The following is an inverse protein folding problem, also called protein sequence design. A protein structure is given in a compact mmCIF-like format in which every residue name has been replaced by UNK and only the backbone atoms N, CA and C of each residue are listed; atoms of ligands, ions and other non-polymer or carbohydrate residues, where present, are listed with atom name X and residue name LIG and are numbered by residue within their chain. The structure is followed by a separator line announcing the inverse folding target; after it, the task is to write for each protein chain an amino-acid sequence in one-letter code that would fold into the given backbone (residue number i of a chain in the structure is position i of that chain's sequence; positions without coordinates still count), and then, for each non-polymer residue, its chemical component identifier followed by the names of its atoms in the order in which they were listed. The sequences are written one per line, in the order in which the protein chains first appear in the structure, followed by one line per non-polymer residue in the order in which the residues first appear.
data_IF_453640746545
#
_entry.id   IF_453640746545
#
_cell.length_a   1.000
_cell.length_b   1.000
_cell.length_c   1.000
_cell.angle_alpha   90.00
_cell.angle_beta   90.00
_cell.angle_gamma   90.00
#
_symmetry.space_group_name_H-M   'P 1'
#
loop_
_entity.id
_entity.type
_entity.pdbx_description
1 polymer ?
#
# COMPACT_ATOMS: atom_id res chain seq x y z
N UNK A 1 47.43 26.55 -50.99
CA UNK A 1 46.91 25.77 -50.26
C UNK A 1 45.98 25.56 -49.09
N UNK A 2 44.93 26.29 -49.48
CA UNK A 2 43.89 26.53 -48.31
C UNK A 2 42.44 26.81 -48.36
N UNK A 3 42.06 26.77 -49.53
CA UNK A 3 40.58 26.86 -49.82
C UNK A 3 39.68 25.97 -49.69
N UNK A 4 40.11 25.29 -50.51
CA UNK A 4 39.36 23.84 -50.34
C UNK A 4 39.27 22.96 -49.32
N UNK A 5 40.21 23.03 -47.89
CA UNK A 5 40.27 22.29 -46.92
C UNK A 5 38.71 22.91 -45.97
N UNK A 6 39.01 24.39 -46.15
CA UNK A 6 38.00 25.48 -45.50
C UNK A 6 36.30 25.12 -46.12
N UNK A 7 36.04 24.98 -47.02
CA UNK A 7 34.92 24.49 -47.71
C UNK A 7 34.40 22.95 -47.51
N UNK A 8 34.97 22.15 -47.03
CA UNK A 8 35.18 20.60 -46.60
C UNK A 8 34.74 20.80 -44.78
N UNK A 9 35.42 21.66 -44.37
CA UNK A 9 34.79 21.72 -42.84
C UNK A 9 33.60 22.05 -42.64
N UNK A 10 33.06 23.01 -43.39
CA UNK A 10 31.65 23.68 -43.79
C UNK A 10 30.96 22.57 -43.73
N UNK A 11 31.08 21.72 -45.10
CA UNK A 11 29.64 20.89 -45.49
C UNK A 11 29.89 20.12 -44.14
N UNK A 12 30.51 19.60 -44.04
CA UNK A 12 30.41 18.69 -42.88
C UNK A 12 29.98 19.02 -41.60
N UNK A 13 30.14 20.20 -40.71
CA UNK A 13 29.37 21.00 -39.56
C UNK A 13 27.53 20.95 -40.04
N UNK A 14 27.45 21.69 -41.17
CA UNK A 14 25.82 21.36 -41.65
C UNK A 14 25.58 20.00 -41.86
N UNK A 15 26.09 19.13 -42.00
CA UNK A 15 25.55 17.74 -41.86
C UNK A 15 25.40 17.65 -40.68
N UNK A 16 26.26 17.41 -40.09
CA UNK A 16 26.31 16.96 -38.29
C UNK A 16 25.18 18.13 -37.68
N UNK A 17 24.86 19.55 -37.93
CA UNK A 17 23.53 20.28 -37.25
C UNK A 17 22.28 19.34 -37.99
N UNK A 18 22.37 18.86 -39.04
CA UNK A 18 20.87 18.48 -39.71
C UNK A 18 20.69 16.96 -39.08
N UNK A 19 22.25 16.23 -38.73
CA UNK A 19 21.91 15.02 -38.13
C UNK A 19 21.24 15.09 -36.78
N UNK A 20 21.88 16.53 -36.04
CA UNK A 20 20.97 16.42 -34.22
C UNK A 20 19.52 17.16 -34.85
N UNK A 21 19.66 17.90 -35.60
CA UNK A 21 17.94 18.32 -35.59
C UNK A 21 17.13 17.22 -36.41
N UNK A 22 17.58 16.52 -36.92
CA UNK A 22 16.43 15.25 -37.25
C UNK A 22 16.25 14.06 -36.53
N UNK A 23 17.54 13.84 -35.67
CA UNK A 23 17.53 13.27 -34.35
C UNK A 23 17.05 13.70 -33.06
N UNK A 24 16.64 15.21 -33.21
CA UNK A 24 15.88 16.00 -32.10
C UNK A 24 14.46 15.78 -32.97
N UNK A 25 14.18 16.22 -33.85
CA UNK A 25 12.63 15.51 -34.37
C UNK A 25 11.83 14.62 -34.37
N UNK A 26 12.63 13.02 -34.41
CA UNK A 26 12.45 11.71 -34.37
C UNK A 26 12.33 11.50 -32.74
N UNK A 27 12.87 11.88 -31.74
CA UNK A 27 13.07 12.15 -30.24
C UNK A 27 11.92 12.56 -29.78
N UNK A 28 10.70 13.66 -30.63
CA UNK A 28 9.76 14.16 -30.30
C UNK A 28 8.47 13.79 -31.16
N UNK A 29 8.82 12.58 -31.01
CA UNK A 29 7.13 12.09 -31.73
C UNK A 29 6.05 12.31 -30.71
N UNK A 30 5.35 12.87 -31.40
CA UNK A 30 3.51 13.18 -30.86
C UNK A 30 3.16 12.55 -29.31
N UNK A 31 3.55 12.48 -28.14
CA UNK A 31 2.68 11.95 -27.50
C UNK A 31 1.75 12.98 -26.73
N UNK A 32 1.26 13.22 -27.49
CA UNK A 32 -0.57 14.03 -27.02
C UNK A 32 -1.18 13.55 -26.14
N UNK A 33 -0.74 12.87 -24.77
CA UNK A 33 -1.31 12.14 -24.37
C UNK A 33 -1.25 12.98 -22.57
N UNK A 34 -2.78 13.13 -22.71
CA UNK A 34 -2.63 13.54 -20.85
C UNK A 34 -1.93 12.70 -19.82
N UNK A 35 -1.02 12.85 -18.86
CA UNK A 35 -0.51 12.31 -18.26
C UNK A 35 -0.67 12.57 -16.61
N UNK A 36 -0.95 11.71 -16.19
CA UNK A 36 -1.02 12.04 -14.98
C UNK A 36 0.51 11.96 -13.79
N UNK A 37 0.74 13.16 -13.19
CA UNK A 37 1.76 12.71 -12.30
C UNK A 37 1.16 12.51 -10.78
N UNK A 38 1.64 11.92 -9.88
CA UNK A 38 1.23 10.84 -9.12
C UNK A 38 2.20 10.79 -8.00
N UNK A 39 2.29 12.07 -6.84
CA UNK A 39 3.14 11.62 -5.92
C UNK A 39 2.43 11.78 -4.25
N UNK A 40 3.16 10.51 -3.79
CA UNK A 40 1.98 10.01 -2.52
C UNK A 40 0.96 10.34 -1.48
N UNK A 41 0.76 11.75 -2.08
CA UNK A 41 -0.24 12.40 -1.49
C UNK A 41 -1.32 12.93 -2.30
N UNK A 42 -1.12 13.47 -3.24
CA UNK A 42 -1.69 14.57 -4.19
C UNK A 42 -1.39 14.03 -5.91
N UNK A 43 -2.49 13.95 -6.29
CA UNK A 43 -2.52 13.52 -8.16
C UNK A 43 -2.86 15.35 -8.88
N UNK A 44 -1.51 15.15 -9.46
CA UNK A 44 -2.01 16.57 -10.68
C UNK A 44 -2.67 15.78 -12.12
N UNK A 45 -3.56 16.56 -12.56
CA UNK A 45 -3.54 16.07 -14.15
C UNK A 45 -3.37 17.60 -14.65
N UNK A 46 -2.50 16.94 -15.85
CA UNK A 46 -2.00 18.46 -16.39
C UNK A 46 -2.03 18.28 -17.58
N UNK A 47 -2.35 19.34 -18.44
CA UNK A 47 -3.00 19.46 -19.54
C UNK A 47 -1.49 20.35 -20.62
N UNK A 48 -0.96 19.02 -21.14
CA UNK A 48 0.24 19.10 -21.87
C UNK A 48 1.87 19.68 -20.95
N UNK A 49 2.50 18.65 -20.74
CA UNK A 49 3.98 19.16 -20.41
C UNK A 49 5.26 18.16 -20.65
N UNK A 50 5.88 18.82 -21.00
CA UNK A 50 7.15 17.26 -21.48
C UNK A 50 7.58 17.02 -20.18
N UNK A 51 8.07 15.40 -20.34
CA UNK A 51 7.94 14.92 -19.07
C UNK A 51 9.01 14.84 -17.74
N UNK A 52 9.57 16.05 -18.24
CA UNK A 52 11.42 16.50 -17.49
C UNK A 52 10.24 17.03 -16.32
N UNK A 53 9.29 17.82 -16.43
CA UNK A 53 8.96 18.61 -15.23
C UNK A 53 8.16 17.81 -14.18
N UNK A 54 7.97 16.82 -13.94
CA UNK A 54 7.42 16.21 -12.68
C UNK A 54 8.32 15.73 -12.07
N UNK A 55 9.54 15.43 -12.03
CA UNK A 55 10.34 15.44 -11.25
C UNK A 55 10.74 16.65 -10.32
N UNK A 56 10.73 17.92 -10.68
CA UNK A 56 10.74 18.78 -10.40
C UNK A 56 9.69 19.34 -9.28
N UNK A 57 8.44 18.63 -9.05
CA UNK A 57 7.28 19.19 -8.39
C UNK A 57 7.44 18.16 -7.24
N UNK A 58 7.95 16.73 -7.10
CA UNK A 58 7.64 15.53 -6.60
C UNK A 58 9.48 16.47 -5.24
N UNK A 59 10.03 17.03 -5.82
CA UNK A 59 11.59 17.36 -5.15
C UNK A 59 11.60 18.20 -4.07
N UNK A 60 10.22 18.82 -4.22
CA UNK A 60 10.67 20.30 -2.96
C UNK A 60 10.30 20.14 -1.83
N UNK A 61 11.10 20.34 -0.83
CA UNK A 61 11.96 19.97 0.20
C UNK A 61 10.59 19.77 1.40
N UNK A 62 10.42 19.06 2.48
CA UNK A 62 9.47 19.07 3.35
C UNK A 62 9.21 20.30 3.97
N UNK A 63 10.03 21.64 4.44
CA UNK A 63 9.82 22.26 5.16
C UNK A 63 9.09 23.53 4.80
N UNK A 64 8.27 23.29 3.52
CA UNK A 64 7.38 24.80 3.15
C UNK A 64 5.65 24.20 3.36
N UNK A 65 5.27 25.47 4.42
CA UNK A 65 4.05 25.55 4.61
C UNK A 65 2.95 25.86 3.24
N UNK A 66 1.74 24.94 3.71
CA UNK A 66 1.14 24.89 1.80
C UNK A 66 1.00 26.51 1.40
N UNK A 67 0.94 27.44 1.66
CA UNK A 67 0.90 28.72 1.74
C UNK A 67 1.98 29.04 0.88
N UNK A 68 3.06 28.46 0.87
CA UNK A 68 4.38 29.10 0.60
C UNK A 68 4.70 28.12 -0.87
N UNK A 69 4.24 27.01 -0.85
CA UNK A 69 4.40 26.19 -2.15
C UNK A 69 3.58 26.79 -3.37
N UNK A 70 2.31 27.26 -2.83
CA UNK A 70 1.29 27.93 -3.56
C UNK A 70 1.66 29.13 -4.02
N UNK A 71 2.70 30.00 -3.70
CA UNK A 71 3.12 31.52 -3.64
C UNK A 71 3.92 30.95 -5.03
N UNK A 72 4.95 30.01 -4.30
CA UNK A 72 6.43 29.86 -4.94
C UNK A 72 5.55 29.28 -6.93
N UNK A 73 4.53 27.98 -6.71
CA UNK A 73 3.86 27.65 -8.11
C UNK A 73 3.83 29.08 -8.94
N UNK A 74 3.12 30.18 -7.98
CA UNK A 74 2.32 30.91 -9.03
C UNK A 74 3.40 31.97 -9.58
N UNK A 75 4.45 32.11 -9.01
CA UNK A 75 5.47 32.89 -9.21
C UNK A 75 6.58 32.74 -10.63
N UNK A 76 6.45 31.30 -11.24
CA UNK A 76 6.80 30.48 -12.05
C UNK A 76 6.13 30.32 -13.09
N UNK A 77 5.17 31.09 -13.74
CA UNK A 77 4.49 30.89 -14.96
C UNK A 77 4.99 31.53 -16.04
N UNK A 78 5.21 30.53 -17.38
CA UNK A 78 4.82 30.68 -18.39
C UNK A 78 3.29 31.34 -18.48
N UNK A 79 2.74 32.18 -19.35
CA UNK A 79 1.24 32.27 -19.65
C UNK A 79 0.63 31.52 -19.77
N UNK A 80 -0.56 31.78 -19.68
CA UNK A 80 -1.69 30.55 -20.54
C UNK A 80 -1.82 29.14 -19.88
N UNK A 81 -1.72 28.70 -18.62
CA UNK A 81 -2.26 27.30 -17.71
C UNK A 81 -3.15 27.97 -16.74
N UNK A 82 -4.33 27.09 -16.79
CA UNK A 82 -5.23 26.70 -15.94
C UNK A 82 -5.00 25.88 -15.26
N UNK A 83 -4.86 25.89 -14.15
CA UNK A 83 -4.88 24.61 -13.56
C UNK A 83 -6.46 24.39 -12.85
N UNK A 84 -7.43 23.22 -12.92
CA UNK A 84 -8.38 23.16 -12.55
C UNK A 84 -8.12 21.39 -11.40
N UNK A 85 -7.56 22.17 -10.72
CA UNK A 85 -7.59 20.89 -9.33
C UNK A 85 -8.60 20.89 -8.41
N UNK A 86 -9.58 19.67 -9.01
CA UNK A 86 -10.51 19.38 -8.00
C UNK A 86 -9.65 17.80 -7.53
N UNK A 87 -9.18 18.27 -6.39
CA UNK A 87 -8.59 17.80 -5.62
C UNK A 87 -10.02 16.73 -4.63
N UNK A 88 -10.09 15.70 -5.18
CA UNK A 88 -10.96 14.75 -4.29
C UNK A 88 -10.72 14.30 -3.20
N UNK A 89 -10.24 15.29 -2.01
CA UNK A 89 -9.72 15.27 -0.90
C UNK A 89 -11.01 13.45 -0.32
N UNK A 90 -10.41 12.61 0.39
CA UNK A 90 -10.58 12.00 0.81
C UNK A 90 -11.83 12.19 1.97
N UNK A 91 -13.05 12.79 2.14
CA UNK A 91 -13.28 13.66 3.26
C UNK A 91 -13.19 12.76 4.66
N UNK A 92 -12.31 13.10 5.65
CA UNK A 92 -12.45 12.02 6.77
C UNK A 92 -13.16 12.99 7.82
N UNK A 93 -14.23 11.21 7.92
CA UNK A 93 -14.82 11.49 8.94
C UNK A 93 -14.59 12.13 10.26
N UNK A 94 -13.82 13.02 10.64
CA UNK A 94 -13.44 13.69 11.84
C UNK A 94 -14.21 14.10 12.38
N UNK A 95 -15.17 13.75 13.10
CA UNK A 95 -16.36 13.89 13.98
C UNK A 95 -15.23 13.03 15.24
N UNK A 96 -14.77 13.57 16.44
CA UNK A 96 -14.28 13.79 17.66
C UNK A 96 -15.29 12.03 18.21
N UNK A 97 -14.95 11.15 18.39
CA UNK A 97 -16.13 10.38 18.75
C UNK A 97 -15.96 10.69 20.52
N UNK A 98 -17.01 10.65 20.62
CA UNK A 98 -17.24 11.03 22.02
C UNK A 98 -16.54 10.00 22.99
N UNK A 99 -16.00 10.55 23.94
CA UNK A 99 -15.66 9.38 25.32
C UNK A 99 -16.92 8.38 25.64
N UNK A 100 -18.18 9.19 25.74
CA UNK A 100 -19.09 8.12 25.91
C UNK A 100 -19.26 6.60 25.02
N UNK A 101 -19.19 7.18 23.84
CA UNK A 101 -19.32 6.20 22.62
C UNK A 101 -18.42 5.32 22.64
N UNK A 102 -17.27 4.90 23.47
CA UNK A 102 -16.41 4.16 23.71
C UNK A 102 -16.79 3.49 25.16
N UNK A 103 -17.21 3.84 25.31
CA UNK A 103 -17.77 2.59 27.20
C UNK A 103 -18.01 1.23 26.79
N UNK A 104 -17.92 0.76 27.59
CA UNK A 104 -18.11 -1.29 27.28
C UNK A 104 -18.15 -1.84 28.63
N UNK A 105 -18.74 -2.86 28.82
CA UNK A 105 -18.75 -4.16 29.93
C UNK A 105 -17.69 -4.86 29.70
N UNK A 106 -17.78 -5.56 28.20
CA UNK A 106 -17.83 -6.63 27.95
C UNK A 106 -17.07 -6.55 26.22
N UNK A 107 -16.27 -7.43 25.56
CA UNK A 107 -15.86 -7.30 24.24
C UNK A 107 -16.70 -7.08 22.99
N UNK A 108 -18.15 -8.06 23.72
CA UNK A 108 -19.40 -8.57 22.58
C UNK A 108 -19.79 -6.61 22.90
N UNK A 109 -19.53 -5.58 23.77
CA UNK A 109 -19.80 -4.27 23.69
C UNK A 109 -19.33 -3.77 22.26
N UNK A 110 -18.51 -3.95 21.98
CA UNK A 110 -17.58 -3.50 20.91
C UNK A 110 -17.27 -3.85 19.53
N UNK A 111 -17.33 -2.79 18.62
CA UNK A 111 -17.54 -3.09 17.27
C UNK A 111 -16.55 -1.87 16.45
N UNK A 112 -16.50 -1.95 15.13
CA UNK A 112 -15.48 -0.63 14.30
C UNK A 112 -16.70 0.04 13.86
N UNK A 113 -16.32 1.48 13.95
CA UNK A 113 -17.31 2.80 12.86
C UNK A 113 -16.20 2.61 11.65
N UNK A 114 -16.83 3.13 10.32
CA UNK A 114 -15.92 3.83 8.82
C UNK A 114 -15.10 4.71 9.61
N UNK A 115 -14.23 5.33 9.55
CA UNK A 115 -13.31 6.40 9.29
C UNK A 115 -13.26 7.48 8.18
N UNK A 116 -13.49 6.60 7.47
CA UNK A 116 -13.29 7.64 6.25
C UNK A 116 -13.94 6.77 4.70
N UNK A 117 -14.38 7.42 3.84
CA UNK A 117 -15.66 7.42 2.80
C UNK A 117 -14.94 6.50 1.95
N UNK A 118 -13.63 6.51 1.75
CA UNK A 118 -12.24 5.21 0.84
C UNK A 118 -12.27 3.86 1.50
N UNK A 119 -12.77 4.25 2.67
CA UNK A 119 -12.42 2.50 3.38
C UNK A 119 -11.03 2.18 3.44
N UNK A 120 -9.90 3.53 3.22
CA UNK A 120 -8.09 2.67 3.47
C UNK A 120 -7.67 2.98 4.79
N UNK A 121 -8.64 3.72 6.22
CA UNK A 121 -8.06 3.72 7.18
C UNK A 121 -8.72 2.46 8.21
N UNK A 122 -8.47 1.84 9.16
CA UNK A 122 -8.90 1.39 10.34
C UNK A 122 -10.03 1.67 10.64
N UNK A 123 -10.89 1.05 11.17
CA UNK A 123 -12.09 1.06 12.21
C UNK A 123 -11.79 1.68 13.00
N UNK A 124 -12.47 3.04 13.40
CA UNK A 124 -12.91 3.38 14.66
C UNK A 124 -13.54 2.45 15.64
N UNK A 125 -13.01 2.33 17.14
CA UNK A 125 -13.83 1.78 18.47
C UNK A 125 -14.61 2.24 18.62
N UNK A 126 -16.03 1.51 18.78
CA UNK A 126 -16.91 1.97 19.24
C UNK A 126 -17.30 1.05 20.05
N UNK A 127 -18.58 1.64 21.14
CA UNK A 127 -19.46 0.89 21.30
C UNK A 127 -20.67 0.18 20.49
N UNK A 128 -21.27 -0.61 20.42
CA UNK A 128 -21.88 -1.40 19.53
C UNK A 128 -23.57 -0.50 19.57
N UNK A 129 -23.97 0.17 20.33
CA UNK A 129 -25.24 0.77 21.35
C UNK A 129 -24.91 1.86 20.01
N UNK A 130 -23.81 2.50 19.73
CA UNK A 130 -23.84 3.67 18.63
C UNK A 130 -23.36 3.09 17.39
N UNK A 131 -23.40 2.32 16.90
CA UNK A 131 -22.77 1.82 15.47
C UNK A 131 -23.67 2.83 14.43
N UNK A 132 -25.35 2.26 14.82
CA UNK A 132 -26.33 3.24 13.73
C UNK A 132 -25.80 4.41 13.43
N UNK A 133 -25.39 5.14 14.68
CA UNK A 133 -25.34 6.97 14.78
C UNK A 133 -24.58 6.88 13.95
N UNK A 134 -23.19 6.05 13.65
CA UNK A 134 -22.02 6.18 12.74
C UNK A 134 -22.40 5.79 11.41
N UNK A 135 -23.06 4.94 11.28
CA UNK A 135 -23.27 5.02 9.86
C UNK A 135 -24.17 5.40 9.41
N UNK A 136 -25.16 6.28 9.87
CA UNK A 136 -25.74 7.60 9.64
C UNK A 136 -25.21 8.58 8.98
N UNK A 137 -23.82 9.08 9.53
CA UNK A 137 -22.94 9.87 9.67
C UNK A 137 -22.21 9.20 8.29
N UNK A 138 -22.01 8.75 7.94
CA UNK A 138 -20.79 8.02 7.11
C UNK A 138 -22.01 8.06 6.04
N UNK A 139 -23.23 7.27 5.96
CA UNK A 139 -23.89 7.74 4.38
C UNK A 139 -24.25 9.02 4.44
N UNK A 140 -24.39 9.86 5.22
CA UNK A 140 -24.99 11.21 4.55
C UNK A 140 -23.50 11.94 4.26
N UNK A 141 -22.57 11.75 4.47
CA UNK A 141 -21.23 12.34 4.64
C UNK A 141 -20.71 11.59 3.37
N UNK A 142 -20.54 10.67 2.96
CA UNK A 142 -19.90 9.50 1.52
C UNK A 142 -21.43 9.19 0.80
N UNK A 143 -22.27 10.39 0.50
CA UNK A 143 -23.13 10.18 -0.80
C UNK A 143 -22.73 10.56 -1.90
N UNK A 144 -21.96 11.71 -2.03
CA UNK A 144 -21.37 12.16 -3.48
C UNK A 144 -20.12 11.69 -3.16
N UNK A 145 -19.51 10.76 -2.66
CA UNK A 145 -18.17 10.19 -2.64
C UNK A 145 -17.32 9.45 -4.02
N UNK A 146 -16.72 10.22 -4.99
CA UNK A 146 -16.42 9.01 -6.60
C UNK A 146 -15.05 9.07 -6.09
N UNK A 147 -14.66 9.47 -4.84
CA UNK A 147 -12.99 8.56 -4.90
C UNK A 147 -12.76 7.05 -4.68
N UNK A 148 -11.52 6.94 -4.61
CA UNK A 148 -10.88 5.18 -4.51
C UNK A 148 -11.15 4.32 -3.06
N UNK A 149 -12.05 3.32 -3.64
CA UNK A 149 -12.37 2.29 -2.07
C UNK A 149 -11.02 1.28 -2.02
N UNK A 150 -10.68 1.50 -0.91
CA UNK A 150 -9.74 1.11 -0.79
C UNK A 150 -10.23 -0.89 -0.02
N UNK A 151 -9.44 -1.79 -0.75
CA UNK A 151 -9.68 -3.16 -0.30
C UNK A 151 -9.25 -3.31 0.81
N UNK A 152 -9.04 -2.42 1.89
CA UNK A 152 -7.83 -2.15 2.88
C UNK A 152 -8.25 -3.42 4.10
N UNK A 153 -7.18 -4.25 4.10
CA UNK A 153 -7.55 -5.34 5.42
C UNK A 153 -6.68 -4.58 6.60
N UNK A 154 -7.82 -4.35 7.68
CA UNK A 154 -7.62 -3.94 9.18
C UNK A 154 -7.07 -5.32 9.90
N UNK A 155 -5.63 -5.58 10.73
CA UNK A 155 -5.85 -6.93 11.04
C UNK A 155 -5.99 -6.33 12.59
N UNK A 156 -6.68 -5.67 13.03
CA UNK A 156 -6.90 -5.46 14.18
C UNK A 156 -8.59 -6.09 15.09
N UNK A 157 -7.97 -6.38 16.29
CA UNK A 157 -8.96 -6.63 17.14
C UNK A 157 -9.82 -5.55 17.97
N UNK A 158 -11.01 -5.21 18.02
CA UNK A 158 -11.55 -4.55 18.56
C UNK A 158 -12.11 -5.00 20.00
N UNK A 159 -11.58 -4.71 21.68
CA UNK A 159 -11.78 -5.47 22.65
C UNK A 159 -12.27 -4.20 23.20
N UNK A 160 -13.46 -4.91 24.70
CA UNK A 160 -13.40 -3.85 25.89
C UNK A 160 -11.93 -3.59 26.57
N UNK A 161 -11.16 -2.81 26.59
CA UNK A 161 -10.02 -2.82 27.45
C UNK A 161 -10.13 -1.40 28.67
N UNK A 162 -10.19 -2.02 29.67
CA UNK A 162 -10.47 -1.06 30.85
C UNK A 162 -11.62 0.28 30.49
N UNK A 163 -12.72 -0.84 30.45
CA UNK A 163 -14.05 -0.50 30.58
C UNK A 163 -14.14 0.79 28.79
N UNK A 164 -13.26 0.64 28.13
CA UNK A 164 -13.34 1.47 26.77
C UNK A 164 -12.20 0.85 25.52
N UNK A 165 -13.70 0.65 24.38
CA UNK A 165 -13.49 0.03 23.22
C UNK A 165 -12.35 0.75 22.42
N UNK A 166 -11.29 -0.73 22.47
CA UNK A 166 -9.76 0.03 22.07
C UNK A 166 -9.65 -1.23 20.85
N UNK A 167 -8.81 -0.15 19.93
CA UNK A 167 -8.30 -1.02 18.79
C UNK A 167 -6.85 -1.26 18.92
N UNK A 168 -6.47 -2.81 19.18
CA UNK A 168 -5.85 -3.66 19.42
C UNK A 168 -5.32 -4.08 18.22
N UNK A 169 -4.07 -4.26 17.98
CA UNK A 169 -3.18 -5.28 16.63
C UNK A 169 -3.65 -6.10 17.46
N UNK A 170 -3.71 -7.14 16.55
CA UNK A 170 -4.27 -8.75 16.36
C UNK A 170 -2.94 -9.35 17.04
N UNK A 171 -1.94 -9.27 18.19
CA UNK A 171 -1.02 -9.25 18.68
C UNK A 171 -0.11 -9.66 18.46
N UNK A 172 0.67 -8.35 18.02
CA UNK A 172 1.66 -8.47 16.85
C UNK A 172 2.86 -9.65 18.06
N UNK A 173 2.78 -9.49 19.25
CA UNK A 173 3.77 -10.70 19.80
C UNK A 173 3.43 -10.57 21.35
N UNK A 174 2.39 -12.38 21.13
CA UNK A 174 2.59 -12.47 22.58
C UNK A 174 3.57 -12.70 22.91
N UNK A 175 3.39 -12.10 24.67
CA UNK A 175 4.68 -12.20 25.71
C UNK A 175 5.42 -13.46 25.68
N UNK A 176 6.51 -13.82 26.37
CA UNK A 176 7.26 -15.55 26.27
C UNK A 176 6.02 -15.98 26.74
N UNK A 177 5.76 -15.60 28.08
CA UNK A 177 4.97 -16.33 29.09
C UNK A 177 3.31 -16.55 28.51
N UNK A 178 2.89 -15.65 27.64
CA UNK A 178 1.58 -15.84 26.88
C UNK A 178 1.86 -17.06 26.02
N UNK A 179 2.75 -16.87 25.22
CA UNK A 179 3.08 -18.02 24.06
C UNK A 179 3.40 -19.45 24.70
N UNK A 180 4.11 -19.16 25.91
CA UNK A 180 4.42 -20.48 26.02
C UNK A 180 3.05 -22.14 27.15
N UNK A 181 2.63 -20.50 27.23
CA UNK A 181 1.02 -20.75 27.98
C UNK A 181 -0.10 -21.32 27.20
N UNK A 182 -0.08 -20.82 25.87
CA UNK A 182 -0.82 -21.14 25.14
C UNK A 182 -0.20 -22.52 24.18
N UNK A 183 0.95 -22.92 24.38
CA UNK A 183 1.78 -24.09 23.65
C UNK A 183 2.56 -23.61 22.75
N UNK A 184 3.29 -22.37 22.08
CA UNK A 184 3.60 -22.04 21.19
C UNK A 184 5.09 -21.96 21.62
N UNK A 185 5.89 -21.79 20.72
CA UNK A 185 7.58 -21.85 20.77
C UNK A 185 7.48 -20.50 20.66
N UNK A 186 8.44 -20.13 21.55
CA UNK A 186 9.20 -18.31 21.80
C UNK A 186 10.51 -18.78 21.70
N UNK A 187 11.03 -18.07 20.02
CA UNK A 187 12.44 -18.07 19.95
C UNK A 187 12.71 -17.12 18.64
N UNK A 188 13.65 -17.19 18.36
CA UNK A 188 14.21 -16.22 17.27
C UNK A 188 14.10 -17.08 16.18
N UNK A 189 13.23 -16.51 14.45
CA UNK A 189 13.11 -17.58 13.76
C UNK A 189 13.56 -16.59 11.97
N UNK A 190 13.92 -16.87 11.28
CA UNK A 190 14.99 -16.39 10.10
C UNK A 190 15.85 -16.84 9.94
N UNK A 191 16.69 -16.42 9.20
CA UNK A 191 18.22 -16.46 9.00
C UNK A 191 18.66 -15.48 9.11
N UNK A 192 18.86 -14.49 7.83
CA UNK A 192 19.32 -13.25 7.94
C UNK A 192 18.43 -11.98 8.55
N UNK A 193 17.22 -11.95 8.88
CA UNK A 193 17.04 -11.03 10.03
C UNK A 193 16.04 -11.31 10.96
N UNK A 194 17.01 -12.25 11.49
CA UNK A 194 16.29 -12.94 12.91
C UNK A 194 15.13 -12.22 14.05
N UNK A 195 14.18 -12.54 13.41
CA UNK A 195 12.67 -12.12 14.57
C UNK A 195 12.25 -12.91 15.80
N UNK A 196 12.56 -12.33 16.90
CA UNK A 196 12.27 -13.12 18.38
C UNK A 196 10.58 -13.06 18.69
N UNK A 197 9.84 -13.96 18.37
CA UNK A 197 8.55 -13.88 18.30
C UNK A 197 7.83 -15.28 18.58
N UNK A 198 6.81 -15.20 19.10
CA UNK A 198 5.59 -16.71 19.08
C UNK A 198 4.93 -17.65 18.31
N UNK A 199 5.39 -18.06 18.00
CA UNK A 199 4.66 -19.14 16.77
C UNK A 199 3.65 -20.32 17.65
N UNK A 200 2.47 -20.55 17.00
CA UNK A 200 1.85 -21.45 17.64
C UNK A 200 1.81 -22.86 16.80
N UNK A 201 1.97 -23.83 17.42
CA UNK A 201 2.15 -25.40 16.34
C UNK A 201 0.81 -25.77 16.09
N UNK A 202 0.28 -25.86 14.31
CA UNK A 202 -1.01 -26.10 14.24
C UNK A 202 -1.32 -27.90 14.72
N UNK A 203 -2.07 -27.92 15.17
CA UNK A 203 -2.77 -29.25 15.46
C UNK A 203 -3.12 -30.52 14.77
N UNK A 204 -2.91 -29.74 13.29
CA UNK A 204 -2.87 -30.84 12.46
C UNK A 204 -1.02 -30.94 11.86
N UNK A 205 -0.44 -30.32 12.26
CA UNK A 205 1.04 -30.31 11.64
C UNK A 205 1.17 -31.51 11.05
N UNK A 206 2.04 -32.15 10.28
CA UNK A 206 2.20 -33.36 9.75
C UNK A 206 1.42 -34.49 8.66
N UNK A 207 -0.06 -34.05 9.17
CA UNK A 207 -1.06 -34.31 8.40
C UNK A 207 -1.12 -34.28 6.90
N UNK A 208 -1.19 -35.74 6.18
CA UNK A 208 -1.30 -35.17 4.67
C UNK A 208 -2.25 -34.39 3.95
N UNK A 209 -2.15 -33.88 3.33
CA UNK A 209 -3.21 -33.14 2.57
C UNK A 209 -2.75 -32.86 1.00
N UNK A 210 -3.77 -32.57 -0.17
CA UNK A 210 -3.68 -32.71 -1.28
C UNK A 210 -4.23 -31.23 -2.07
N UNK A 211 -4.65 -30.13 -0.84
CA UNK A 211 -4.89 -29.18 -0.97
C UNK A 211 -5.07 -28.17 0.51
N UNK A 212 -4.40 -26.73 -0.01
CA UNK A 212 -4.09 -26.07 1.12
C UNK A 212 -5.58 -25.69 1.94
N UNK A 213 -6.66 -25.90 1.26
CA UNK A 213 -8.26 -25.48 2.15
C UNK A 213 -8.09 -26.70 3.48
N UNK A 214 -7.17 -28.04 2.98
CA UNK A 214 -7.30 -28.82 3.83
C UNK A 214 -6.37 -28.82 5.62
N UNK A 215 -5.54 -27.57 5.44
CA UNK A 215 -4.84 -27.83 6.17
C UNK A 215 -5.44 -25.93 7.37
N UNK A 216 -5.57 -26.46 8.58
CA UNK A 216 -5.62 -25.30 9.74
C UNK A 216 -5.45 -24.09 9.28
N UNK A 217 -3.91 -23.70 8.83
CA UNK A 217 -2.88 -22.22 8.63
C UNK A 217 -3.01 -21.95 6.96
N UNK A 218 -4.23 -23.28 6.42
CA UNK A 218 -4.37 -22.55 5.17
C UNK A 218 -3.08 -23.13 4.04
N UNK A 219 -2.02 -24.30 4.85
CA UNK A 219 -0.50 -24.26 3.98
C UNK A 219 -0.52 -25.64 3.60
N UNK A 220 -0.58 -26.00 2.74
CA UNK A 220 -0.14 -28.00 2.41
C UNK A 220 1.20 -27.68 2.03
N UNK A 221 2.40 -28.22 2.89
CA UNK A 221 3.60 -28.11 2.31
C UNK A 221 4.49 -29.36 1.40
N UNK A 222 4.45 -28.85 0.08
CA UNK A 222 5.32 -29.45 -1.10
C UNK A 222 6.41 -30.50 -0.16
N UNK A 223 6.93 -31.59 -0.96
CA UNK A 223 7.62 -32.05 -0.52
C UNK A 223 8.88 -32.14 -1.58
N UNK A 224 8.44 -31.58 -3.19
CA UNK A 224 9.05 -31.16 -4.09
C UNK A 224 8.36 -30.99 -5.15
N UNK A 225 8.57 -30.05 -6.13
CA UNK A 225 8.00 -29.33 -7.25
C UNK A 225 6.93 -30.00 -8.22
N UNK A 226 7.22 -31.77 -7.95
CA UNK A 226 6.32 -32.64 -9.03
C UNK A 226 5.14 -33.28 -7.95
N UNK A 227 5.23 -32.61 -6.88
CA UNK A 227 4.02 -33.20 -5.51
C UNK A 227 3.12 -32.83 -5.94
N UNK A 228 2.05 -33.85 -5.46
CA UNK A 228 1.01 -33.89 -6.22
C UNK A 228 -0.59 -33.86 -4.64
N UNK A 229 0.28 -34.16 -3.69
CA UNK A 229 -0.04 -34.27 -2.25
C UNK A 229 1.24 -33.39 -1.22
N UNK A 230 1.11 -33.16 -0.32
CA UNK A 230 1.76 -32.93 0.49
C UNK A 230 1.73 -33.01 2.56
N UNK A 231 2.14 -31.78 3.20
CA UNK A 231 2.01 -32.13 4.76
C UNK A 231 1.29 -30.73 5.17
N UNK A 232 0.62 -30.75 6.13
CA UNK A 232 -0.05 -29.65 6.74
C UNK A 232 1.06 -28.87 7.44
N UNK A 233 1.32 -27.31 7.47
CA UNK A 233 2.45 -26.47 7.80
C UNK A 233 2.28 -26.79 9.50
N UNK A 234 3.84 -26.68 9.92
CA UNK A 234 3.36 -27.08 11.52
C UNK A 234 2.91 -25.61 11.92
N UNK A 235 4.08 -24.72 11.24
CA UNK A 235 3.29 -23.03 11.99
C UNK A 235 2.46 -22.31 10.44
N UNK A 236 2.37 -21.07 11.28
CA UNK A 236 1.42 -20.31 10.06
C UNK A 236 1.91 -19.49 9.52
N UNK A 237 3.94 -18.82 10.08
CA UNK A 237 4.13 -17.80 8.96
C UNK A 237 5.84 -19.68 9.36
N UNK A 238 6.54 -19.99 8.05
CA UNK A 238 7.15 -20.80 7.49
C UNK A 238 8.40 -19.93 7.39
N UNK A 239 9.55 -20.27 7.16
CA UNK A 239 10.82 -19.77 7.28
C UNK A 239 11.48 -20.65 6.25
N UNK A 240 12.13 -20.08 5.02
CA UNK A 240 13.28 -20.61 4.14
C UNK A 240 12.21 -20.89 3.18
N UNK A 241 12.62 -21.37 2.19
CA UNK A 241 12.21 -21.82 0.48
C UNK A 241 11.14 -23.23 0.82
N UNK A 242 9.92 -22.73 0.60
CA UNK A 242 9.31 -24.09 0.32
C UNK A 242 8.06 -23.86 -0.63
N UNK A 243 7.20 -24.85 -1.14
CA UNK A 243 5.95 -25.01 -2.21
C UNK A 243 5.03 -25.34 -1.57
N UNK A 244 3.68 -24.83 -2.23
CA UNK A 244 3.26 -25.28 -1.24
C UNK A 244 1.61 -26.16 -2.71
N UNK A 245 0.73 -27.14 -2.00
CA UNK A 245 0.26 -27.78 -2.89
C UNK A 245 -1.28 -27.06 -2.66
N UNK A 246 -2.11 -26.84 -4.25
CA UNK A 246 -2.92 -25.88 -4.30
C UNK A 246 -3.54 -26.83 -5.56
N UNK A 247 -4.74 -27.70 -5.14
CA UNK A 247 -5.48 -28.49 -6.50
C UNK A 247 -4.61 -29.76 -6.87
N UNK A 248 -4.35 -30.38 -5.96
CA UNK A 248 -3.25 -30.99 -6.17
C UNK A 248 -2.22 -31.09 -6.95
N UNK A 249 -1.62 -29.94 -6.95
CA UNK A 249 -0.50 -29.48 -8.06
C UNK A 249 0.71 -28.82 -6.59
N UNK A 250 1.97 -29.00 -7.08
CA UNK A 250 2.33 -27.66 -6.62
C UNK A 250 3.05 -26.47 -6.66
N UNK A 251 2.73 -25.68 -6.54
CA UNK A 251 2.73 -24.14 -6.71
C UNK A 251 4.69 -24.04 -6.47
N UNK A 252 4.55 -22.89 -7.60
CA UNK A 252 6.01 -22.03 -7.87
C UNK A 252 6.85 -22.42 -6.30
N UNK A 253 8.01 -22.47 -5.97
CA UNK A 253 8.55 -22.05 -4.60
C UNK A 253 8.78 -20.36 -4.30
N UNK A 254 8.45 -20.41 -2.94
CA UNK A 254 8.65 -18.97 -2.19
C UNK A 254 9.93 -19.26 -1.11
N UNK A 255 10.40 -18.16 -1.12
CA UNK A 255 11.64 -18.27 0.09
C UNK A 255 11.15 -16.83 0.76
N UNK A 256 11.01 -17.06 1.93
CA UNK A 256 10.40 -15.81 3.04
C UNK A 256 11.77 -16.14 4.11
N UNK A 257 12.62 -15.16 4.40
CA UNK A 257 13.24 -15.04 5.68
C UNK A 257 12.20 -14.01 6.60
#
# INVERSE_FOLDING_TARGET
MNLQKIKMKKILIIGLIILIALYIRVSVGYFGGTGTCSCDKYRFTVLRVPFMTCLNLCSIEPQMTTKQKIINAILLKPEGLIFNTTSTANPDIDQPISSVDQQCLSDSDCTGAPRDCGGCSCNIPINVKYLEKYYNLYRERCKDYQGISCDFYCPSIIQCINQKCTQTQQDDAPTEEKCLQKGGVWKSWGHDYPQIYCQIPSRDAGKVCTDNSECIYGQCMANNETSTSGNCSTYKKEFGCFSLITNNKAEPMICYD
#
